data_IF_525975257411
#
_entry.id   IF_525975257411
#
_cell.length_a   1.000
_cell.length_b   1.000
_cell.length_c   1.000
_cell.angle_alpha   90.00
_cell.angle_beta   90.00
_cell.angle_gamma   90.00
#
_symmetry.space_group_name_H-M   'P 1'
#
loop_
_entity.id
_entity.type
_entity.pdbx_description
1 polymer ?
#
# COMPACT_ATOMS: atom_id res chain seq x y z
N UNK A 1 39.47 -13.87 -14.18
CA UNK A 1 38.00 -14.31 -14.03
C UNK A 1 36.88 -13.09 -14.09
N UNK A 2 36.62 -12.37 -15.21
CA UNK A 2 35.24 -11.76 -15.23
C UNK A 2 34.11 -12.66 -14.44
N UNK A 3 33.26 -12.46 -13.09
CA UNK A 3 32.41 -12.65 -13.55
C UNK A 3 31.05 -12.30 -14.09
N UNK A 4 30.35 -12.90 -15.42
CA UNK A 4 29.21 -12.71 -16.02
C UNK A 4 28.63 -12.46 -15.25
N UNK A 5 27.96 -11.05 -14.48
CA UNK A 5 26.63 -10.94 -13.58
C UNK A 5 25.99 -10.75 -14.96
N UNK A 6 24.73 -12.04 -14.87
CA UNK A 6 23.65 -11.70 -15.94
C UNK A 6 23.17 -10.73 -15.44
N UNK A 7 22.77 -10.15 -16.39
CA UNK A 7 22.00 -7.99 -16.07
C UNK A 7 20.91 -8.44 -16.03
N UNK A 8 20.52 -9.81 -15.98
CA UNK A 8 18.77 -10.20 -15.90
C UNK A 8 18.55 -10.35 -14.70
N UNK A 9 19.51 -11.42 -13.78
CA UNK A 9 19.40 -11.53 -12.67
C UNK A 9 19.57 -10.00 -11.87
N UNK A 10 20.34 -9.31 -12.08
CA UNK A 10 20.41 -8.09 -11.27
C UNK A 10 18.72 -7.66 -11.26
N UNK A 11 18.23 -7.49 -12.19
CA UNK A 11 16.96 -6.71 -12.58
C UNK A 11 15.78 -7.41 -11.55
N UNK A 12 15.84 -8.32 -11.46
CA UNK A 12 14.74 -9.19 -11.16
C UNK A 12 15.03 -9.27 -9.63
N UNK A 13 16.63 -8.77 -9.43
CA UNK A 13 16.61 -8.90 -7.83
C UNK A 13 16.30 -7.45 -6.84
N UNK A 14 16.53 -6.65 -8.12
CA UNK A 14 15.99 -5.54 -7.27
C UNK A 14 14.72 -4.52 -7.47
N UNK A 15 13.84 -5.62 -8.38
CA UNK A 15 12.11 -5.56 -8.72
C UNK A 15 11.49 -6.29 -7.18
N UNK A 16 12.23 -7.04 -7.15
CA UNK A 16 11.97 -8.12 -5.79
C UNK A 16 12.13 -7.26 -4.33
N UNK A 17 13.53 -6.52 -4.09
CA UNK A 17 13.57 -5.70 -3.31
C UNK A 17 12.87 -4.10 -3.22
N UNK A 18 12.68 -3.53 -4.21
CA UNK A 18 11.99 -2.39 -4.04
C UNK A 18 10.06 -2.92 -3.84
N UNK A 19 9.96 -3.69 -4.57
CA UNK A 19 8.40 -4.66 -4.23
C UNK A 19 8.23 -5.08 -2.74
N UNK A 20 9.05 -5.90 -2.13
CA UNK A 20 9.15 -6.27 -0.90
C UNK A 20 9.29 -4.85 0.10
N UNK A 21 9.79 -3.51 0.03
CA UNK A 21 9.90 -2.59 0.96
C UNK A 21 8.77 -2.09 0.50
N UNK A 22 8.12 -2.05 -0.68
CA UNK A 22 6.54 -1.39 -0.81
C UNK A 22 5.36 -2.18 0.10
N UNK A 23 5.50 -3.36 -0.65
CA UNK A 23 4.68 -4.59 0.08
C UNK A 23 3.70 -4.83 0.91
N UNK A 24 5.27 -5.09 1.75
CA UNK A 24 5.19 -5.74 2.98
C UNK A 24 5.00 -4.50 4.04
N UNK A 25 5.23 -3.02 4.62
CA UNK A 25 4.42 -2.04 5.37
C UNK A 25 3.19 -1.66 4.66
N UNK A 26 2.93 -1.74 3.69
CA UNK A 26 1.25 -1.05 2.95
C UNK A 26 0.38 -2.81 3.69
N UNK A 27 1.29 -3.62 2.97
CA UNK A 27 0.26 -4.82 3.57
C UNK A 27 0.00 -4.93 5.09
N UNK A 28 0.81 -4.83 5.93
CA UNK A 28 0.56 -4.91 7.41
C UNK A 28 -0.50 -3.67 7.67
N UNK A 29 -0.04 -2.69 7.11
CA UNK A 29 -0.34 -1.14 7.44
C UNK A 29 -2.18 -0.93 7.29
N UNK A 30 -2.45 -1.86 6.11
CA UNK A 30 -3.95 -2.51 5.37
C UNK A 30 -4.39 -3.04 6.74
N UNK A 31 -3.83 -4.25 7.52
CA UNK A 31 -4.71 -5.50 8.22
C UNK A 31 -4.78 -4.30 9.27
N UNK A 32 -3.78 -3.70 10.10
CA UNK A 32 -4.10 -3.12 11.18
C UNK A 32 -5.10 -1.97 11.09
N UNK A 33 -5.15 -1.15 9.96
CA UNK A 33 -6.38 0.01 10.01
C UNK A 33 -7.80 -1.18 10.15
N UNK A 34 -7.54 -1.66 9.10
CA UNK A 34 -8.83 -2.81 9.19
C UNK A 34 -9.35 -3.33 10.82
N UNK A 35 -8.34 -3.93 11.71
CA UNK A 35 -8.17 -4.35 12.38
C UNK A 35 -8.99 -3.20 13.77
N UNK A 36 -8.61 -2.44 13.61
CA UNK A 36 -8.86 -1.41 14.40
C UNK A 36 -9.78 -0.66 14.47
N UNK A 37 -10.61 -0.85 13.23
CA UNK A 37 -11.54 0.08 12.74
C UNK A 37 -13.12 -0.77 12.22
N UNK A 38 -12.62 -2.43 12.41
CA UNK A 38 -13.56 -2.76 11.67
C UNK A 38 -15.25 -2.97 12.89
N UNK A 39 -16.38 -2.76 12.05
CA UNK A 39 -17.63 -3.05 12.66
C UNK A 39 -17.82 -1.35 12.36
N UNK A 40 -17.27 -0.84 11.75
CA UNK A 40 -17.99 1.04 12.05
C UNK A 40 -17.50 1.19 10.40
N UNK A 41 -18.38 1.46 9.33
CA UNK A 41 -17.86 1.59 8.15
C UNK A 41 -17.52 3.71 8.05
N UNK A 42 -17.76 4.50 8.95
CA UNK A 42 -17.55 6.01 8.97
C UNK A 42 -16.38 6.21 9.70
N UNK A 43 -15.99 4.41 10.88
CA UNK A 43 -14.76 5.10 11.30
C UNK A 43 -13.73 4.51 10.62
N UNK A 44 -14.06 3.34 9.72
CA UNK A 44 -12.99 2.79 8.94
C UNK A 44 -12.54 3.82 8.02
N UNK A 45 -13.66 4.45 6.97
CA UNK A 45 -13.23 5.22 6.04
C UNK A 45 -12.74 6.69 6.70
N UNK A 46 -12.99 7.37 7.72
CA UNK A 46 -12.24 8.59 8.19
C UNK A 46 -10.73 8.13 8.48
N UNK A 47 -10.63 6.85 9.15
CA UNK A 47 -9.17 6.14 9.50
C UNK A 47 -8.32 6.28 7.93
N UNK A 48 -8.67 5.18 7.37
CA UNK A 48 -7.96 5.05 6.61
C UNK A 48 -7.68 6.46 5.35
N UNK A 49 -8.68 7.36 5.11
CA UNK A 49 -9.02 7.98 4.54
C UNK A 49 -7.08 9.28 4.68
N UNK A 50 -7.37 9.37 6.45
CA UNK A 50 -6.16 9.98 6.85
C UNK A 50 -4.61 9.55 6.87
N UNK A 51 -4.68 7.74 7.06
CA UNK A 51 -3.51 7.12 6.67
C UNK A 51 -3.15 7.64 5.67
N UNK A 52 -3.89 7.27 4.70
CA UNK A 52 -3.75 7.22 3.04
C UNK A 52 -3.56 8.73 2.35
N UNK A 53 -3.98 9.21 3.12
CA UNK A 53 -3.81 10.98 3.12
C UNK A 53 -1.82 11.61 3.74
N UNK A 54 -1.80 10.68 4.60
CA UNK A 54 -0.51 10.12 5.20
C UNK A 54 0.74 9.85 4.45
N UNK A 55 0.39 8.91 3.84
CA UNK A 55 1.40 8.02 2.96
C UNK A 55 1.17 8.83 1.93
N UNK A 56 0.76 9.39 1.01
CA UNK A 56 0.44 9.98 0.11
C UNK A 56 1.34 11.32 0.03
N UNK A 57 0.84 12.09 0.91
CA UNK A 57 1.59 13.57 1.18
C UNK A 57 2.96 13.51 1.94
N UNK A 58 2.70 13.24 3.34
CA UNK A 58 4.57 13.40 4.05
C UNK A 58 5.49 12.32 4.14
N UNK A 59 4.55 10.97 3.90
CA UNK A 59 5.96 9.63 3.58
C UNK A 59 6.07 9.69 2.21
N UNK A 60 5.48 10.00 1.14
CA UNK A 60 5.98 10.20 0.05
C UNK A 60 7.11 11.02 -0.44
N UNK A 61 6.63 12.82 0.54
CA UNK A 61 8.10 13.61 0.71
C UNK A 61 9.27 13.58 1.21
N UNK A 62 9.08 12.51 2.62
CA UNK A 62 10.12 12.04 3.57
C UNK A 62 10.95 10.78 2.35
N UNK A 63 10.37 10.22 1.45
CA UNK A 63 10.99 8.86 1.37
C UNK A 63 11.55 9.77 -0.05
N UNK A 64 10.99 10.64 -0.79
CA UNK A 64 11.89 11.37 -2.04
C UNK A 64 13.20 12.13 -1.41
N UNK A 65 12.85 12.66 -0.33
CA UNK A 65 14.29 13.18 0.54
C UNK A 65 15.51 12.71 0.51
N UNK A 66 14.68 10.78 1.06
CA UNK A 66 15.68 10.34 1.14
C UNK A 66 16.67 9.76 0.37
N UNK A 67 15.98 9.79 -1.12
CA UNK A 67 16.20 9.44 -2.45
C UNK A 67 15.82 8.15 -2.36
N UNK A 68 14.86 8.10 -1.57
CA UNK A 68 14.80 5.93 -2.11
C UNK A 68 13.69 5.45 -3.29
N UNK A 69 12.93 6.79 -4.03
CA UNK A 69 12.42 6.50 -4.71
C UNK A 69 12.06 8.51 -5.75
N UNK A 70 11.81 8.20 -6.56
CA UNK A 70 11.00 9.57 -7.22
C UNK A 70 9.57 9.52 -7.90
N UNK A 71 8.69 9.98 -7.95
CA UNK A 71 7.78 9.67 -8.69
C UNK A 71 8.05 10.61 -9.59
N UNK A 72 8.06 9.46 -11.01
CA UNK A 72 7.94 10.07 -12.30
C UNK A 72 6.74 10.48 -13.03
N UNK A 73 5.93 9.40 -13.12
CA UNK A 73 4.58 8.98 -13.52
C UNK A 73 3.30 8.99 -13.04
N UNK A 74 3.25 9.20 -11.54
CA UNK A 74 2.31 9.09 -10.48
C UNK A 74 2.73 10.81 -10.09
N UNK A 75 1.32 11.14 -9.58
CA UNK A 75 1.02 12.40 -8.83
C UNK A 75 0.86 11.86 -7.27
N UNK A 76 0.69 12.24 -6.37
CA UNK A 76 0.50 11.84 -4.77
C UNK A 76 -0.98 11.79 -4.56
N UNK A 77 -1.61 12.84 -5.48
CA UNK A 77 -3.60 12.69 -5.62
C UNK A 77 -3.75 11.42 -5.97
N UNK A 78 -2.79 10.67 -7.31
CA UNK A 78 -3.63 9.68 -8.21
C UNK A 78 -3.38 8.78 -7.09
N UNK A 79 -2.04 8.43 -6.53
CA UNK A 79 -1.64 7.47 -5.14
C UNK A 79 -2.85 7.48 -4.19
N UNK A 80 -3.04 8.51 -3.63
CA UNK A 80 -4.36 8.60 -2.24
C UNK A 80 -5.31 8.35 -3.32
N UNK A 81 -5.90 8.48 -4.24
CA UNK A 81 -7.25 8.14 -4.73
C UNK A 81 -6.97 6.34 -4.93
N UNK A 82 -6.05 5.94 -5.40
CA UNK A 82 -5.50 4.50 -5.24
C UNK A 82 -6.04 3.94 -4.37
N UNK A 83 -5.38 4.35 -3.44
CA UNK A 83 -5.30 3.65 -2.06
C UNK A 83 -6.73 3.65 -1.08
N UNK A 84 -7.55 4.89 -1.06
CA UNK A 84 -8.82 5.29 -1.17
C UNK A 84 -9.86 4.17 -1.72
N UNK A 85 -9.36 3.82 -3.08
CA UNK A 85 -10.12 3.00 -3.86
C UNK A 85 -10.01 1.65 -3.38
N UNK A 86 -8.69 0.66 -2.93
CA UNK A 86 -8.75 -0.19 -2.38
C UNK A 86 -9.58 -0.44 -1.06
N UNK A 87 -9.12 0.64 -0.12
CA UNK A 87 -9.33 0.26 0.92
C UNK A 87 -11.20 0.31 0.61
N UNK A 88 -11.90 0.86 -0.05
CA UNK A 88 -13.16 0.37 -0.44
C UNK A 88 -13.86 -0.57 -0.64
N UNK A 89 -13.08 -0.93 -1.75
CA UNK A 89 -12.78 -2.54 -2.18
C UNK A 89 -12.77 -3.61 -1.26
N UNK A 90 -11.32 -3.14 -0.29
CA UNK A 90 -11.41 -4.05 0.85
C UNK A 90 -12.57 -4.01 1.64
N UNK A 91 -13.08 -2.95 1.94
CA UNK A 91 -14.27 -3.08 3.26
C UNK A 91 -15.49 -3.45 2.42
N UNK A 92 -15.43 -3.36 0.95
CA UNK A 92 -16.58 -4.27 -0.11
C UNK A 92 -16.74 -5.72 0.43
N UNK A 93 -15.70 -6.11 0.09
CA UNK A 93 -15.33 -7.68 0.14
C UNK A 93 -15.52 -7.99 1.36
N UNK A 94 -15.05 -7.36 2.56
CA UNK A 94 -15.46 -8.15 4.04
C UNK A 94 -17.01 -8.04 4.32
N UNK A 95 -17.72 -7.02 3.71
CA UNK A 95 -18.98 -6.63 3.76
C UNK A 95 -19.60 -8.07 3.21
N UNK A 96 -19.17 -8.50 1.97
CA UNK A 96 -19.66 -9.89 1.27
C UNK A 96 -19.69 -10.64 2.01
N UNK A 97 -18.15 -10.90 2.59
CA UNK A 97 -18.07 -12.26 3.58
C UNK A 97 -18.79 -12.47 4.45
N UNK A 98 -19.00 -11.40 5.46
CA UNK A 98 -19.75 -11.54 6.37
C UNK A 98 -21.22 -11.77 6.28
N UNK A 99 -21.93 -10.99 4.97
CA UNK A 99 -23.29 -11.26 4.55
C UNK A 99 -23.07 -12.91 4.74
N UNK A 100 -22.28 -13.72 4.01
CA UNK A 100 -22.13 -14.77 3.02
C UNK A 100 -22.02 -16.08 4.69
N UNK A 101 -21.73 -15.44 5.72
CA UNK A 101 -21.54 -16.04 6.59
C UNK A 101 -20.49 -17.11 6.52
N UNK A 102 -19.53 -16.74 5.95
CA UNK A 102 -18.01 -17.59 5.63
C UNK A 102 -17.14 -17.60 6.36
N UNK A 103 -16.84 -16.90 7.40
CA UNK A 103 -16.11 -16.89 8.37
C UNK A 103 -17.14 -16.38 9.86
N UNK A 104 -17.79 -17.15 10.65
CA UNK A 104 -17.88 -16.37 11.92
C UNK A 104 -17.19 -17.91 12.75
#
# INVERSE_FOLDING_TARGET
MARVVNSSGRNQNKLLNDGSFILGPFFIGTIWIFHFTFGNFKRYLLINLLIDLFFSYPLNWIFQRMRLYKLVHFTPKQIFSIFTLFSLMIYGYKLLLSRLKIFI
#
